data_IF_694183542611
#
_entry.id   IF_694183542611
#
_cell.length_a   1.000
_cell.length_b   1.000
_cell.length_c   1.000
_cell.angle_alpha   90.00
_cell.angle_beta   90.00
_cell.angle_gamma   90.00
#
_symmetry.space_group_name_H-M   'P 1'
#
loop_
_entity.id
_entity.type
_entity.pdbx_description
1 polymer ?
#
# COMPACT_ATOMS: atom_id res chain seq x y z
N UNK A 1 0.35 -6.85 11.42
CA UNK A 1 0.13 -7.29 9.90
C UNK A 1 0.97 -5.71 8.54
N UNK A 2 1.09 -6.04 7.92
CA UNK A 2 1.98 -5.39 7.01
C UNK A 2 0.97 -4.22 6.39
N UNK A 3 -0.14 -4.32 5.80
CA UNK A 3 -1.36 -3.86 5.01
C UNK A 3 -1.78 -2.92 6.44
N UNK A 4 -1.48 -3.01 7.54
CA UNK A 4 -2.40 -2.16 8.41
C UNK A 4 -1.62 -1.11 9.16
N UNK A 5 -0.30 -1.20 8.57
CA UNK A 5 0.77 0.27 9.01
C UNK A 5 0.06 1.25 8.16
N UNK A 6 -0.17 2.59 9.04
CA UNK A 6 -0.36 3.53 8.45
C UNK A 6 0.12 4.24 7.27
N UNK A 7 1.18 3.58 6.51
CA UNK A 7 1.60 4.40 5.64
C UNK A 7 1.55 3.34 4.30
N UNK A 8 0.86 2.08 4.50
CA UNK A 8 0.53 1.81 3.32
C UNK A 8 -1.17 2.20 2.71
N UNK A 9 -0.82 3.04 1.50
CA UNK A 9 -2.23 2.99 1.10
C UNK A 9 -3.23 1.44 0.54
N UNK A 10 -4.26 0.90 1.20
CA UNK A 10 -4.67 -0.38 0.86
C UNK A 10 -5.64 -0.40 -0.88
N UNK A 11 -5.89 0.88 -0.96
CA UNK A 11 -6.23 1.33 -2.75
C UNK A 11 -5.24 1.30 -3.20
N UNK A 12 -4.58 1.99 -3.61
CA UNK A 12 -3.32 2.05 -4.27
C UNK A 12 -2.70 0.43 -4.56
N UNK A 13 -2.40 -0.03 -3.64
CA UNK A 13 -1.87 -1.74 -3.30
C UNK A 13 -3.36 -2.54 -4.49
N UNK A 14 -4.12 -1.91 -3.96
CA UNK A 14 -5.39 -2.94 -4.99
C UNK A 14 -5.31 -3.06 -6.33
N UNK A 15 -5.38 -1.35 -6.39
CA UNK A 15 -5.12 -1.09 -8.12
C UNK A 15 -3.75 -1.29 -8.73
N UNK A 16 -2.54 -1.26 -8.29
CA UNK A 16 -1.20 -1.84 -8.65
C UNK A 16 -1.09 -3.44 -8.88
N UNK A 17 -1.79 -4.34 -8.26
CA UNK A 17 -2.06 -5.19 -8.12
C UNK A 17 -3.22 -6.44 -8.92
N UNK A 18 -4.35 -5.50 -9.46
CA UNK A 18 -5.45 -5.95 -10.17
C UNK A 18 -5.04 -6.62 -11.16
N UNK A 19 -3.93 -6.77 -12.00
CA UNK A 19 -3.48 -8.00 -12.83
C UNK A 19 -2.95 -9.21 -11.98
N UNK A 20 -2.72 -9.88 -10.89
CA UNK A 20 -2.89 -10.56 -10.09
C UNK A 20 -3.96 -10.90 -9.23
N UNK A 21 -4.99 -10.34 -8.39
CA UNK A 21 -6.09 -10.29 -8.16
C UNK A 21 -7.24 -10.69 -8.62
N UNK A 22 -7.32 -11.73 -9.07
CA UNK A 22 -8.33 -12.37 -10.07
C UNK A 22 -9.76 -11.82 -9.74
N UNK A 23 -9.95 -10.67 -9.49
CA UNK A 23 -11.07 -9.76 -9.14
C UNK A 23 -12.27 -9.09 -10.98
N UNK A 24 -13.34 -9.56 -10.90
CA UNK A 24 -13.85 -8.67 -11.77
C UNK A 24 -13.75 -7.10 -11.54
N UNK A 25 -14.35 -6.61 -12.34
CA UNK A 25 -14.19 -5.09 -12.75
C UNK A 25 -15.53 -4.42 -11.55
N UNK A 26 -16.29 -5.18 -11.06
CA UNK A 26 -17.94 -5.42 -10.13
C UNK A 26 -17.08 -5.45 -9.06
N UNK A 27 -16.37 -6.20 -8.41
CA UNK A 27 -15.77 -6.66 -7.08
C UNK A 27 -14.57 -5.65 -7.21
N UNK A 28 -13.54 -4.72 -8.22
CA UNK A 28 -12.99 -4.45 -7.86
C UNK A 28 -13.56 -2.61 -7.21
N UNK A 29 -14.60 -2.51 -7.83
CA UNK A 29 -15.20 -1.26 -7.73
C UNK A 29 -16.10 -1.36 -5.77
N UNK A 30 -16.62 -2.46 -5.75
CA UNK A 30 -17.04 -2.34 -4.49
C UNK A 30 -16.22 -2.58 -3.44
N UNK A 31 -15.01 -3.21 -3.92
CA UNK A 31 -14.09 -3.51 -2.74
C UNK A 31 -13.26 -1.71 -2.03
N UNK A 32 -12.73 -1.06 -3.26
CA UNK A 32 -12.56 0.04 -3.25
C UNK A 32 -13.60 1.21 -2.49
N UNK A 33 -14.43 0.79 -2.45
CA UNK A 33 -15.94 1.93 -1.64
C UNK A 33 -15.89 1.13 -0.60
N UNK A 34 -15.95 0.13 -0.37
CA UNK A 34 -15.93 -0.44 1.11
C UNK A 34 -14.94 -0.25 1.81
N UNK A 35 -13.55 -0.05 1.54
CA UNK A 35 -12.14 0.67 2.11
C UNK A 35 -12.24 2.02 2.09
N UNK A 36 -12.38 3.21 1.00
CA UNK A 36 -12.60 4.72 1.37
C UNK A 36 -14.23 4.52 2.20
N UNK A 37 -15.02 3.69 2.89
CA UNK A 37 -15.86 4.40 3.40
C UNK A 37 -15.03 3.58 4.73
N UNK A 38 -14.77 2.57 5.12
CA UNK A 38 -14.31 2.11 6.29
C UNK A 38 -12.84 3.36 6.69
N UNK A 39 -12.38 4.02 5.82
CA UNK A 39 -11.42 4.84 6.20
C UNK A 39 -11.97 6.90 6.66
N UNK A 40 -13.27 6.42 6.28
CA UNK A 40 -14.09 7.75 6.97
C UNK A 40 -14.71 7.28 8.10
N UNK A 41 -14.70 6.33 8.69
CA UNK A 41 -15.55 5.42 9.52
C UNK A 41 -17.05 5.54 9.69
N UNK A 42 -17.80 5.56 8.13
CA UNK A 42 -18.67 5.45 7.61
C UNK A 42 -19.82 4.36 7.86
N UNK A 43 -20.69 4.51 8.11
CA UNK A 43 -21.92 2.94 8.58
C UNK A 43 -21.60 2.25 7.05
N UNK A 44 -21.11 0.99 6.90
CA UNK A 44 -21.66 0.86 5.84
C UNK A 44 -23.22 -0.12 5.54
N UNK A 45 -23.90 -0.23 4.77
CA UNK A 45 -25.28 -0.44 4.29
C UNK A 45 -25.47 -0.76 2.62
N UNK A 46 -25.83 -2.37 2.09
CA UNK A 46 -26.14 -2.65 0.74
C UNK A 46 -26.53 -1.30 -0.20
N UNK A 47 -27.42 0.02 0.75
CA UNK A 47 -28.73 0.55 -0.70
C UNK A 47 -27.40 1.62 -0.10
N UNK A 48 -26.61 1.87 0.41
CA UNK A 48 -25.20 2.88 0.83
C UNK A 48 -24.23 2.62 -0.71
N UNK A 49 -24.14 1.18 -0.21
CA UNK A 49 -22.79 0.65 -1.68
C UNK A 49 -23.88 1.03 -3.15
N UNK A 50 -25.04 0.41 -3.09
CA UNK A 50 -25.63 0.57 -4.25
C UNK A 50 -25.48 1.64 -4.61
N UNK A 51 -25.96 2.85 -4.07
CA UNK A 51 -25.87 4.66 -4.90
C UNK A 51 -24.41 5.05 -4.85
N UNK A 52 -23.68 4.42 -4.55
CA UNK A 52 -22.57 5.22 -4.27
C UNK A 52 -21.47 4.80 -5.05
N UNK A 53 -22.06 3.55 -5.87
CA UNK A 53 -20.78 2.24 -6.94
C UNK A 53 -22.06 2.61 -8.36
N UNK A 54 -23.09 3.64 -8.05
CA UNK A 54 -24.43 3.57 -9.44
C UNK A 54 -24.47 1.62 -9.47
N UNK A 55 -24.83 0.83 -8.77
CA UNK A 55 -24.73 -0.40 -9.08
C UNK A 55 -26.27 -0.81 -8.29
N UNK A 56 -27.07 -1.84 -8.99
CA UNK A 56 -28.12 -2.36 -8.64
C UNK A 56 -27.87 -2.97 -7.21
N UNK A 57 -29.31 -3.15 -6.48
CA UNK A 57 -28.69 -3.31 -5.23
C UNK A 57 -28.61 -4.90 -5.21
N UNK A 58 -29.23 -5.78 -6.12
CA UNK A 58 -28.92 -7.14 -6.13
C UNK A 58 -27.34 -7.59 -6.62
N UNK A 59 -26.87 -6.63 -7.87
CA UNK A 59 -25.43 -6.79 -8.01
C UNK A 59 -24.13 -6.98 -6.94
N UNK A 60 -24.84 -5.20 -6.09
CA UNK A 60 -23.89 -5.31 -4.70
C UNK A 60 -24.06 -6.73 -4.13
N UNK A 61 -25.39 -7.26 -3.73
CA UNK A 61 -26.00 -8.14 -2.87
C UNK A 61 -24.82 -9.88 -3.22
N UNK A 62 -25.23 -9.77 -4.52
CA UNK A 62 -23.89 -11.12 -5.14
C UNK A 62 -22.99 -10.99 -5.04
N UNK A 63 -21.90 -9.47 -5.06
CA UNK A 63 -21.11 -9.51 -5.53
C UNK A 63 -20.43 -9.42 -3.88
N UNK A 64 -21.33 -9.06 -2.93
CA UNK A 64 -20.52 -9.27 -1.29
C UNK A 64 -20.48 -10.46 -1.19
N UNK A 65 -21.70 -11.29 -1.51
CA UNK A 65 -21.56 -12.62 -1.29
C UNK A 65 -20.19 -13.66 -1.81
N UNK A 66 -20.01 -13.24 -3.38
CA UNK A 66 -18.96 -13.48 -3.71
C UNK A 66 -17.64 -13.44 -2.99
N UNK A 67 -17.41 -11.92 -2.32
CA UNK A 67 -16.29 -11.66 -2.14
C UNK A 67 -16.23 -12.19 -0.74
N UNK A 68 -17.03 -12.53 0.21
CA UNK A 68 -17.05 -13.12 1.21
C UNK A 68 -16.31 -14.76 1.13
N UNK A 69 -17.13 -15.55 0.07
CA UNK A 69 -16.88 -16.76 -0.26
C UNK A 69 -15.46 -16.84 -1.17
N UNK A 70 -14.82 -15.97 -1.38
CA UNK A 70 -13.71 -15.72 -2.05
C UNK A 70 -12.29 -15.74 -0.30
N UNK A 71 -12.64 -15.51 0.32
CA UNK A 71 -12.26 -15.39 1.65
C UNK A 71 -11.74 -13.99 1.32
N UNK A 72 -12.09 -13.32 1.07
CA UNK A 72 -11.52 -11.45 0.47
C UNK A 72 -11.99 -10.58 1.83
N UNK A 73 -12.90 -10.83 1.83
CA UNK A 73 -13.73 -9.84 2.86
C UNK A 73 -14.90 -10.74 3.84
N UNK A 74 -14.35 -10.42 5.06
CA UNK A 74 -15.25 -10.77 6.27
C UNK A 74 -16.39 -9.54 7.10
N UNK A 75 -17.44 -10.24 7.11
CA UNK A 75 -18.90 -9.47 8.03
C UNK A 75 -18.19 -9.80 9.18
N UNK A 76 -18.31 -8.50 9.76
CA UNK A 76 -18.88 -9.24 11.72
C UNK A 76 -19.66 -8.45 11.96
N UNK A 77 -21.00 -8.90 12.92
CA UNK A 77 -21.37 -7.78 13.84
C UNK A 77 -21.16 -7.50 15.33
N UNK A 78 -21.27 -6.09 15.29
CA UNK A 78 -20.36 -5.39 16.57
C UNK A 78 -21.39 -4.31 16.92
N UNK A 79 -21.89 -4.45 18.08
CA UNK A 79 -22.95 -3.63 18.88
C UNK A 79 -24.13 -2.92 18.14
N UNK A 80 -24.48 -3.18 16.86
CA UNK A 80 -25.53 -2.14 16.41
C UNK A 80 -24.67 -2.01 14.62
N UNK A 81 -23.54 -2.51 13.99
CA UNK A 81 -23.06 -2.29 12.71
C UNK A 81 -22.49 -3.39 12.14
N UNK A 82 -22.98 -3.36 10.86
CA UNK A 82 -21.62 -4.54 10.60
C UNK A 82 -20.33 -3.57 10.03
N UNK A 83 -19.30 -4.51 10.15
CA UNK A 83 -18.26 -4.72 9.86
C UNK A 83 -17.62 -4.86 8.78
N UNK A 84 -17.24 -4.66 8.02
CA UNK A 84 -16.61 -5.13 6.72
C UNK A 84 -15.18 -4.97 6.57
N UNK A 85 -14.30 -6.22 6.92
CA UNK A 85 -12.79 -6.24 7.16
C UNK A 85 -12.28 -6.96 5.84
N UNK A 86 -11.51 -6.56 5.29
CA UNK A 86 -10.84 -6.26 3.70
C UNK A 86 -9.62 -7.40 4.24
N UNK A 87 -9.05 -7.56 5.43
CA UNK A 87 -7.81 -8.03 5.64
C UNK A 87 -7.35 -9.90 5.23
N UNK A 88 -8.18 -10.22 4.48
CA UNK A 88 -8.55 -11.88 3.70
C UNK A 88 -7.79 -11.38 2.45
N UNK A 89 -8.04 -10.43 1.51
CA UNK A 89 -7.47 -9.89 0.44
C UNK A 89 -5.72 -9.58 0.49
N UNK A 90 -5.22 -9.30 1.72
CA UNK A 90 -4.35 -9.01 2.10
C UNK A 90 -2.98 -10.56 2.43
N UNK A 91 -4.14 -11.61 3.25
CA UNK A 91 -3.33 -12.65 3.79
C UNK A 91 -2.97 -13.72 2.54
N UNK A 92 -3.78 -13.81 1.58
CA UNK A 92 -3.78 -14.58 0.61
C UNK A 92 -2.91 -14.17 -0.47
N UNK A 93 -1.49 -14.74 -0.77
CA UNK A 93 -0.38 -14.97 -1.97
C UNK A 93 -0.42 -13.86 -2.74
N UNK A 94 -1.21 -12.46 -2.81
CA UNK A 94 0.25 -11.51 -3.19
C UNK A 94 0.73 -10.68 -2.08
N UNK A 95 1.98 -11.19 -2.14
CA UNK A 95 2.75 -10.43 -1.80
C UNK A 95 3.03 -9.10 -2.86
N UNK A 96 3.18 -8.24 -2.09
CA UNK A 96 3.55 -6.81 -2.46
C UNK A 96 5.19 -6.98 -2.76
N UNK A 97 5.06 -7.28 -3.96
CA UNK A 97 6.61 -7.18 -4.73
C UNK A 97 7.77 -6.66 -4.33
N UNK A 98 7.64 -5.26 -4.18
CA UNK A 98 8.06 -4.16 -3.97
C UNK A 98 8.23 -3.53 -2.63
N UNK A 99 8.40 -4.47 -1.39
CA UNK A 99 8.68 -3.77 -0.12
C UNK A 99 9.89 -5.11 0.43
N UNK A 100 10.81 -4.37 -0.55
CA UNK A 100 12.22 -5.54 0.20
C UNK A 100 12.01 -4.64 1.54
N UNK A 101 11.29 -4.78 2.81
CA UNK A 101 10.93 -4.30 4.20
C UNK A 101 12.46 -4.18 4.82
N UNK A 102 13.49 -4.50 4.59
CA UNK A 102 15.13 -4.41 4.93
C UNK A 102 15.50 -2.84 4.76
N UNK A 103 14.87 -2.48 3.28
CA UNK A 103 15.84 -1.01 3.11
C UNK A 103 14.82 -0.04 3.75
N UNK A 104 13.71 -0.20 3.54
CA UNK A 104 12.53 0.95 3.84
C UNK A 104 12.74 1.19 5.34
N UNK A 105 12.57 -0.07 6.07
CA UNK A 105 13.10 0.25 7.63
C UNK A 105 14.59 0.62 8.22
N UNK A 106 15.37 0.04 7.40
CA UNK A 106 16.84 0.82 8.23
C UNK A 106 17.04 2.37 7.54
N UNK A 107 15.90 2.84 6.58
CA UNK A 107 15.50 4.47 6.23
C UNK A 107 14.50 5.18 7.36
N UNK A 108 13.93 4.06 7.77
CA UNK A 108 12.84 4.84 8.80
C UNK A 108 13.84 5.09 10.53
N UNK A 109 14.39 3.54 10.65
CA UNK A 109 15.10 3.77 11.74
C UNK A 109 16.29 5.33 11.62
N UNK A 110 17.29 5.06 10.48
CA UNK A 110 18.07 6.44 10.51
C UNK A 110 17.99 7.77 10.52
N UNK A 111 16.13 7.64 10.07
CA UNK A 111 15.87 9.33 10.35
C UNK A 111 15.04 9.44 11.62
N UNK A 112 15.07 8.32 12.30
CA UNK A 112 14.15 8.25 13.30
C UNK A 112 12.21 8.24 13.31
N UNK A 113 12.03 7.95 12.23
CA UNK A 113 10.09 8.44 11.79
C UNK A 113 10.11 7.77 10.81
N UNK A 114 8.43 7.78 10.71
CA UNK A 114 8.35 6.48 9.34
C UNK A 114 8.50 7.66 7.97
N UNK A 115 8.98 7.28 6.86
CA UNK A 115 8.82 7.58 5.90
C UNK A 115 7.75 8.02 5.13
N UNK A 116 7.79 9.79 4.60
CA UNK A 116 6.58 10.26 3.94
C UNK A 116 6.44 9.52 2.64
N UNK A 117 4.67 9.88 2.12
CA UNK A 117 4.85 9.09 0.43
C UNK A 117 5.60 9.56 -0.16
N UNK A 118 6.05 10.97 -0.31
CA UNK A 118 7.19 11.31 -1.62
C UNK A 118 8.73 10.78 -1.54
N UNK A 119 8.65 10.26 -0.14
CA UNK A 119 10.31 9.71 0.15
C UNK A 119 10.26 8.32 -0.54
N UNK A 120 9.24 7.74 0.05
CA UNK A 120 8.39 6.31 -0.48
C UNK A 120 9.06 6.22 -1.73
N UNK A 121 8.28 7.25 -2.58
CA UNK A 121 8.13 7.36 -3.80
C UNK A 121 9.57 7.55 -4.65
N UNK A 122 10.73 8.73 -3.68
CA UNK A 122 11.99 8.42 -3.94
C UNK A 122 12.75 7.57 -3.59
N UNK A 123 12.78 6.43 -2.87
CA UNK A 123 13.32 5.39 -2.66
C UNK A 123 12.85 4.29 -4.05
N UNK A 124 11.88 4.08 -4.28
CA UNK A 124 11.55 3.17 -5.19
C UNK A 124 12.19 3.71 -6.22
N UNK A 125 11.85 4.77 -6.92
CA UNK A 125 13.05 5.78 -7.97
C UNK A 125 14.10 5.33 -7.68
N UNK A 126 14.62 5.55 -6.28
CA UNK A 126 16.13 4.75 -6.78
C UNK A 126 16.76 3.51 -6.48
N UNK A 127 15.82 2.87 -6.02
CA UNK A 127 16.19 1.24 -6.31
C UNK A 127 15.84 0.41 -8.39
N UNK A 128 15.07 1.85 -8.70
CA UNK A 128 14.82 1.27 -10.21
C UNK A 128 16.43 1.89 -11.26
N UNK A 129 17.29 2.50 -10.60
CA UNK A 129 18.28 3.25 -11.39
C UNK A 129 19.57 2.51 -10.59
N UNK A 130 19.41 2.46 -8.72
CA UNK A 130 20.79 1.85 -8.20
C UNK A 130 20.41 0.71 -7.82
N UNK A 131 22.03 -0.24 -7.26
CA UNK A 131 21.57 -1.16 -6.53
C UNK A 131 21.38 -0.90 -4.80
N UNK A 132 20.61 -1.72 -4.58
CA UNK A 132 20.18 -1.61 -2.83
C UNK A 132 21.48 -1.15 -2.11
N UNK A 133 22.92 -2.09 -2.61
CA UNK A 133 23.99 -1.84 -1.57
C UNK A 133 24.33 -0.32 -2.17
N UNK A 134 24.28 0.50 -2.97
CA UNK A 134 24.42 1.34 -3.65
C UNK A 134 23.96 2.54 -2.29
N UNK A 135 22.52 2.38 -2.56
CA UNK A 135 21.52 2.94 -1.68
C UNK A 135 21.87 3.06 -0.20
N UNK A 136 22.55 1.98 0.15
CA UNK A 136 22.12 1.80 1.77
C UNK A 136 23.67 2.20 2.17
N UNK A 137 24.81 2.58 1.22
CA UNK A 137 25.82 3.17 1.06
C UNK A 137 25.79 4.64 1.41
N UNK A 138 25.15 5.01 0.63
CA UNK A 138 24.72 6.37 0.85
C UNK A 138 23.99 6.57 2.00
N UNK A 139 22.87 6.30 2.51
CA UNK A 139 22.49 6.32 3.83
C UNK A 139 23.44 6.66 4.92
N UNK A 140 24.38 5.29 5.06
CA UNK A 140 25.44 5.22 6.04
C UNK A 140 26.40 6.75 5.88
N UNK A 141 26.55 6.56 4.38
CA UNK A 141 27.16 8.25 4.70
C UNK A 141 26.79 9.24 5.14
N UNK A 142 25.22 9.67 4.87
CA UNK A 142 24.59 10.66 5.49
C UNK A 142 24.51 10.88 6.85
N UNK A 143 24.36 9.52 8.04
CA UNK A 143 24.33 9.25 8.97
C UNK A 143 25.38 9.74 9.61
N UNK A 144 27.41 8.98 8.89
CA UNK A 144 28.28 9.73 9.31
C UNK A 144 28.38 10.89 9.48
N UNK A 145 28.25 11.75 8.71
CA UNK A 145 28.23 13.00 8.23
C UNK A 145 26.89 13.72 8.97
N UNK A 146 25.92 13.18 9.96
CA UNK A 146 24.55 13.93 10.41
C UNK A 146 24.23 14.76 9.82
N UNK A 147 23.94 14.58 8.14
CA UNK A 147 23.41 15.00 7.27
C UNK A 147 22.42 13.77 6.26
N UNK A 148 21.41 13.14 7.44
CA UNK A 148 20.04 12.44 7.34
C UNK A 148 19.45 13.36 6.87
N UNK A 149 19.17 13.20 5.38
CA UNK A 149 18.20 13.46 4.20
C UNK A 149 18.30 12.75 2.81
N UNK A 150 17.10 12.58 2.11
CA UNK A 150 16.65 12.00 1.19
C UNK A 150 17.84 12.52 0.02
N UNK A 151 17.86 14.45 0.44
CA UNK A 151 18.49 15.33 -1.12
C UNK A 151 20.04 15.32 -0.83
N UNK A 152 20.18 14.59 0.26
CA UNK A 152 22.05 14.26 0.70
C UNK A 152 22.64 13.08 0.19
N UNK A 153 21.89 11.74 0.48
CA UNK A 153 21.74 10.71 0.06
C UNK A 153 21.10 10.60 -1.61
N UNK A 154 20.82 11.14 -2.40
CA UNK A 154 19.96 11.89 -3.66
C UNK A 154 21.23 12.12 -4.57
N UNK A 155 22.44 13.30 -3.87
CA UNK A 155 23.43 13.62 -4.12
C UNK A 155 24.88 13.11 -3.94
N UNK A 156 24.70 12.03 -3.48
CA UNK A 156 26.00 10.66 -3.34
C UNK A 156 25.71 9.82 -4.14
N UNK A 157 24.44 9.66 -4.49
CA UNK A 157 24.03 8.50 -5.67
C UNK A 157 24.82 9.28 -6.75
N UNK A 158 24.26 10.05 -7.08
CA UNK A 158 24.44 11.19 -8.53
C UNK A 158 25.80 11.07 -8.98
N UNK A 159 26.29 11.20 -7.31
CA UNK A 159 28.08 11.65 -7.91
C UNK A 159 28.46 10.37 -8.37
N UNK A 160 28.33 9.12 -7.77
CA UNK A 160 28.73 7.50 -7.87
C UNK A 160 28.51 7.81 -9.44
N UNK A 161 27.24 7.36 -9.40
CA UNK A 161 27.01 7.26 -11.06
C UNK A 161 27.39 8.18 -12.12
N UNK A 162 28.13 9.35 -12.21
CA UNK A 162 28.78 10.21 -13.11
C UNK A 162 30.19 9.26 -12.61
N UNK A 163 30.87 9.18 -11.66
CA UNK A 163 32.09 8.56 -11.61
C UNK A 163 32.37 7.26 -12.74
N UNK A 164 31.07 6.59 -12.57
CA UNK A 164 31.04 5.14 -13.26
C UNK A 164 30.84 5.07 -14.74
N UNK A 165 30.63 6.46 -15.53
CA UNK A 165 30.18 6.84 -16.47
C UNK A 165 31.43 7.80 -17.16
N UNK A 166 32.03 8.34 -16.64
CA UNK A 166 33.42 8.91 -17.11
C UNK A 166 34.54 7.96 -16.89
#
# INVERSE_FOLDING_TARGET
>A
MWWNKAYINRRDWILENLGSLKLTPTQTLVLLMIDFLNQQDAPITLELLAERTALDSQVVDETIHDLVRQNILAIKVSKDALEFNLDGLFQDGVRYEYVNEGIFEVFESEFGRLLSQNELMTLNTWLSKYSEADILDGLRNAVIYKKVSMQYINAILANKQKERLG
#
